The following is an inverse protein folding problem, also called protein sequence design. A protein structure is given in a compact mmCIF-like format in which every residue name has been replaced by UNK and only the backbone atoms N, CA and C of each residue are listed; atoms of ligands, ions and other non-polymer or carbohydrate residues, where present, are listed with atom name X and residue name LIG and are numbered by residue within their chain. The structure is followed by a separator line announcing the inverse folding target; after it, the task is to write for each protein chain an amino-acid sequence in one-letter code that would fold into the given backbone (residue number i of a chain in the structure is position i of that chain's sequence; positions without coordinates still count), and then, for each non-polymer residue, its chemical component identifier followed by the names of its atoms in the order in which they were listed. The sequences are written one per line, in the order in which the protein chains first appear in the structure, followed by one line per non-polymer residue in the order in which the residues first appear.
data_IF_733285315863
#
_entry.id   IF_733285315863
#
_cell.length_a   1.000
_cell.length_b   1.000
_cell.length_c   1.000
_cell.angle_alpha   90.00
_cell.angle_beta   90.00
_cell.angle_gamma   90.00
#
_symmetry.space_group_name_H-M   'P 1'
#
loop_
_entity.id
_entity.type
_entity.pdbx_description
1 polymer ?
#
# COMPACT_ATOMS: atom_id res chain seq x y z
N UNK A 1 9.28 5.69 -25.06
CA UNK A 1 8.88 5.74 -23.53
C UNK A 1 8.48 3.97 -23.47
N UNK A 2 9.83 3.30 -22.81
CA UNK A 2 11.10 3.88 -22.34
C UNK A 2 11.42 2.55 -21.10
N UNK A 3 12.61 1.88 -21.58
CA UNK A 3 12.48 0.30 -21.02
C UNK A 3 13.73 0.97 -19.74
N UNK A 4 12.96 1.31 -18.75
CA UNK A 4 13.38 1.74 -17.33
C UNK A 4 13.14 0.54 -16.10
N UNK A 5 13.39 -0.24 -15.89
CA UNK A 5 13.26 -0.87 -14.53
C UNK A 5 12.84 -0.02 -13.59
N UNK A 6 12.04 -0.23 -12.78
CA UNK A 6 11.67 0.13 -11.66
C UNK A 6 11.85 -0.76 -10.60
N UNK A 7 13.16 -0.85 -9.62
CA UNK A 7 13.65 -1.72 -8.80
C UNK A 7 12.94 -1.31 -7.41
N UNK A 8 12.58 -0.47 -7.11
CA UNK A 8 12.36 0.36 -5.75
C UNK A 8 11.52 1.62 -5.64
N UNK A 9 10.56 1.42 -4.86
CA UNK A 9 9.52 2.52 -4.52
C UNK A 9 9.81 3.04 -3.32
N UNK A 10 10.17 4.02 -2.83
CA UNK A 10 10.20 4.48 -1.38
C UNK A 10 9.25 5.34 -0.97
N UNK A 11 9.00 5.09 0.06
CA UNK A 11 8.03 6.20 0.50
C UNK A 11 8.50 6.20 2.57
N UNK A 12 9.26 6.93 2.62
CA UNK A 12 9.60 7.54 4.40
C UNK A 12 9.97 6.19 4.81
N UNK A 13 9.73 5.36 5.65
CA UNK A 13 10.19 4.34 5.96
C UNK A 13 9.70 2.90 5.34
N UNK A 14 8.50 3.31 4.89
CA UNK A 14 7.89 2.09 4.48
C UNK A 14 8.51 1.76 2.59
N UNK A 15 9.33 0.76 2.44
CA UNK A 15 9.71 0.90 0.87
C UNK A 15 9.52 -0.43 0.50
N UNK A 16 9.11 -0.60 -0.81
CA UNK A 16 8.87 -1.52 -1.84
C UNK A 16 9.93 -1.93 -2.82
N UNK A 17 10.39 -3.09 -2.88
CA UNK A 17 11.45 -4.03 -3.38
C UNK A 17 10.18 -4.26 -4.82
N UNK A 18 10.62 -4.24 -5.77
CA UNK A 18 10.14 -4.57 -7.25
C UNK A 18 11.36 -5.67 -7.88
N UNK A 19 11.19 -6.90 -8.58
CA UNK A 19 11.69 -7.41 -9.19
C UNK A 19 10.84 -8.28 -9.92
N UNK A 20 11.39 -9.05 -11.15
CA UNK A 20 10.47 -9.97 -12.71
C UNK A 20 10.86 -11.34 -11.75
N UNK A 21 12.02 -11.37 -11.02
CA UNK A 21 12.36 -13.09 -10.90
C UNK A 21 13.07 -13.02 -9.11
N UNK A 22 12.70 -14.14 -8.45
CA UNK A 22 12.85 -14.24 -6.94
C UNK A 22 14.45 -14.43 -6.66
N UNK A 23 15.25 -14.34 -7.91
CA UNK A 23 16.84 -14.22 -7.72
C UNK A 23 17.08 -12.81 -7.21
N UNK A 24 16.57 -11.90 -8.21
CA UNK A 24 16.81 -11.01 -8.58
C UNK A 24 15.57 -9.97 -7.15
N UNK A 25 15.13 -10.30 -6.56
CA UNK A 25 14.43 -9.74 -5.43
C UNK A 25 15.41 -9.87 -4.22
N UNK A 26 15.71 -11.45 -4.21
CA UNK A 26 17.00 -11.78 -3.28
C UNK A 26 18.04 -11.00 -3.33
N UNK A 27 18.20 -11.05 -4.47
CA UNK A 27 20.05 -9.86 -4.33
C UNK A 27 19.58 -8.50 -4.08
N UNK A 28 18.59 -7.78 -4.33
CA UNK A 28 18.12 -6.33 -4.14
C UNK A 28 17.99 -6.06 -2.90
N UNK A 29 17.22 -7.48 -1.85
CA UNK A 29 16.88 -7.18 -0.48
C UNK A 29 18.14 -7.66 0.10
N UNK A 30 18.92 -7.83 -0.14
CA UNK A 30 20.31 -8.41 0.36
C UNK A 30 21.02 -6.94 0.16
N UNK A 31 20.77 -6.14 -0.74
CA UNK A 31 21.63 -4.96 -1.09
C UNK A 31 21.26 -3.89 -0.25
N UNK A 32 20.01 -4.01 0.08
CA UNK A 32 19.20 -2.92 0.91
C UNK A 32 19.29 -3.36 2.25
N UNK A 33 19.30 -4.67 2.69
CA UNK A 33 19.90 -4.79 4.35
C UNK A 33 21.66 -4.55 4.46
N UNK A 34 22.11 -4.81 3.62
CA UNK A 34 23.47 -4.63 3.98
C UNK A 34 23.54 -3.35 4.04
N UNK A 35 23.25 -2.35 3.13
CA UNK A 35 23.19 -0.66 2.96
C UNK A 35 22.31 0.09 3.88
N UNK A 36 21.24 -0.34 3.99
CA UNK A 36 20.79 0.02 5.88
C UNK A 36 21.25 -0.17 6.70
N UNK A 37 22.23 -1.20 7.06
CA UNK A 37 23.37 -1.79 8.23
C UNK A 37 24.03 -0.61 8.49
N UNK A 38 24.74 -0.23 7.11
CA UNK A 38 25.74 0.89 6.75
C UNK A 38 25.53 2.27 7.68
N UNK A 39 24.43 2.58 7.62
CA UNK A 39 23.21 4.01 8.22
C UNK A 39 23.04 3.58 9.60
N UNK A 40 23.69 2.04 10.40
CA UNK A 40 22.69 1.59 11.33
C UNK A 40 21.20 2.04 11.17
N UNK A 41 20.85 1.13 10.08
CA UNK A 41 19.12 0.99 10.50
C UNK A 41 18.92 -0.27 10.39
N UNK A 42 17.70 -0.16 11.25
CA UNK A 42 17.38 -1.50 11.53
C UNK A 42 16.09 -2.62 10.78
N UNK A 43 15.75 -3.15 9.78
CA UNK A 43 14.87 -3.71 9.36
C UNK A 43 14.08 -4.54 9.80
N UNK A 44 13.17 -4.62 10.23
CA UNK A 44 11.61 -5.05 10.97
C UNK A 44 11.60 -6.12 10.02
N UNK A 45 12.28 -7.75 10.45
CA UNK A 45 11.56 -8.84 9.83
C UNK A 45 10.29 -9.30 9.91
N UNK A 46 9.89 -9.03 11.26
CA UNK A 46 7.86 -9.03 11.47
C UNK A 46 7.24 -8.68 10.49
N UNK A 47 7.67 -7.17 10.09
CA UNK A 47 6.85 -6.47 9.35
C UNK A 47 6.91 -6.14 7.94
N UNK A 48 8.08 -6.92 7.17
CA UNK A 48 8.42 -7.22 5.85
C UNK A 48 7.73 -8.25 5.43
N UNK A 49 7.45 -8.47 4.21
CA UNK A 49 6.55 -9.40 3.56
C UNK A 49 6.54 -9.34 2.06
N UNK A 50 6.79 -10.23 1.69
CA UNK A 50 6.92 -10.94 0.25
C UNK A 50 5.68 -11.03 -0.42
N UNK A 51 5.28 -10.79 -1.74
CA UNK A 51 4.01 -11.07 -2.23
C UNK A 51 4.08 -11.57 -3.79
N UNK A 52 3.81 -12.33 -4.65
CA UNK A 52 4.11 -12.75 -5.76
C UNK A 52 2.54 -12.00 -6.72
N UNK A 53 2.71 -11.27 -7.84
CA UNK A 53 1.52 -10.93 -8.74
C UNK A 53 0.95 -11.87 -9.95
N UNK A 54 1.71 -12.44 -10.08
CA UNK A 54 1.74 -13.57 -11.15
C UNK A 54 1.60 -15.34 -10.97
N UNK A 55 0.51 -15.92 -10.87
CA UNK A 55 0.28 -17.17 -10.22
C UNK A 55 1.11 -17.23 -9.05
N UNK A 56 0.03 -18.52 -7.94
CA UNK A 56 1.11 -18.73 -6.91
C UNK A 56 1.99 -18.96 -6.98
N UNK A 57 3.26 -18.62 -6.91
CA UNK A 57 4.64 -19.04 -7.25
C UNK A 57 4.84 -19.00 -5.56
N UNK A 58 5.22 -19.97 -5.04
CA UNK A 58 6.21 -19.91 -3.86
C UNK A 58 7.30 -18.96 -3.99
N UNK A 59 7.91 -17.83 -2.96
CA UNK A 59 8.69 -16.97 -3.07
C UNK A 59 9.21 -17.14 -1.50
N UNK A 60 10.62 -17.62 -1.72
CA UNK A 60 11.08 -17.60 -0.31
C UNK A 60 12.67 -16.58 -0.27
N UNK A 61 12.14 -15.34 0.30
CA UNK A 61 13.24 -14.45 0.58
C UNK A 61 13.61 -14.73 1.88
N UNK A 62 15.33 -14.06 1.77
CA UNK A 62 15.82 -14.22 3.51
C UNK A 62 16.46 -12.87 3.65
N UNK A 63 16.45 -12.61 5.17
CA UNK A 63 17.10 -11.14 5.53
C UNK A 63 17.84 -11.79 6.91
N UNK A 64 19.05 -11.94 7.18
CA UNK A 64 19.50 -12.12 8.52
C UNK A 64 19.13 -13.58 8.87
N UNK A 65 19.19 -14.39 8.03
CA UNK A 65 18.69 -15.66 8.46
C UNK A 65 17.19 -16.08 8.84
N UNK A 66 16.73 -14.96 8.56
CA UNK A 66 15.18 -15.28 8.87
C UNK A 66 14.41 -14.98 7.45
N UNK A 67 13.38 -16.21 7.07
CA UNK A 67 12.38 -16.27 6.06
C UNK A 67 11.58 -15.43 6.32
N UNK A 68 11.11 -14.32 5.45
CA UNK A 68 10.22 -13.19 5.15
C UNK A 68 8.67 -13.73 5.02
N UNK A 69 7.59 -13.29 5.51
CA UNK A 69 6.19 -13.77 5.41
C UNK A 69 5.93 -13.74 3.98
N UNK A 70 5.46 -14.56 2.94
CA UNK A 70 4.82 -14.66 1.83
C UNK A 70 3.42 -14.44 2.20
N UNK A 71 2.49 -13.52 1.66
CA UNK A 71 1.03 -12.64 1.55
C UNK A 71 0.75 -12.43 0.59
N UNK A 72 -0.20 -13.22 0.49
CA UNK A 72 -1.55 -13.00 -1.00
C UNK A 72 -2.02 -11.60 -0.98
N UNK A 73 -2.10 -10.54 0.24
CA UNK A 73 -2.66 -9.76 0.12
C UNK A 73 -2.20 -8.87 1.30
N UNK A 74 -1.62 -7.62 0.84
CA UNK A 74 -1.14 -6.82 2.48
C UNK A 74 -1.31 -5.57 1.69
N UNK A 75 -1.57 -4.33 3.05
CA UNK A 75 -1.39 -3.10 3.06
C UNK A 75 -0.16 -2.11 2.68
N UNK A 76 -0.32 -1.37 1.77
CA UNK A 76 1.08 -0.94 1.42
C UNK A 76 0.05 1.06 1.61
N UNK A 77 0.83 2.17 2.20
CA UNK A 77 0.38 3.42 2.39
C UNK A 77 -1.48 3.36 2.08
N UNK A 78 -1.83 2.54 2.82
CA UNK A 78 -3.76 2.36 3.39
C UNK A 78 -3.98 2.31 2.23
N UNK A 79 -3.23 1.62 1.11
CA UNK A 79 -4.55 0.90 -0.31
C UNK A 79 -3.85 -0.69 -0.18
N UNK A 80 -5.03 -1.60 -0.28
CA UNK A 80 -4.97 -3.17 0.18
C UNK A 80 -4.69 -3.52 -1.41
N UNK A 81 -3.19 -3.88 -1.70
CA UNK A 81 -2.84 -4.82 -2.91
C UNK A 81 -3.09 -5.91 -2.53
N UNK A 82 -3.53 -6.84 -3.30
CA UNK A 82 -3.53 -8.27 -3.78
C UNK A 82 -2.84 -8.86 -4.56
N UNK A 83 -2.59 -10.27 -4.47
CA UNK A 83 -1.43 -11.03 -5.58
C UNK A 83 -2.43 -11.67 -6.64
N UNK A 84 -3.77 -11.69 -6.42
CA UNK A 84 -4.73 -11.83 -7.17
C UNK A 84 -5.00 -10.04 -8.12
N UNK A 85 -4.82 -10.28 -9.62
CA UNK A 85 -4.89 -8.99 -10.41
C UNK A 85 -6.40 -8.17 -10.10
N UNK A 86 -6.99 -8.01 -8.54
CA UNK A 86 -8.45 -7.63 -9.02
C UNK A 86 -7.97 -6.08 -7.98
N UNK A 87 -8.56 -5.58 -9.49
CA UNK A 87 -8.15 -3.50 -9.21
C UNK A 87 -9.78 -3.58 -8.38
N UNK A 88 -10.77 -4.24 -9.16
CA UNK A 88 -12.44 -3.93 -8.64
C UNK A 88 -12.69 -3.87 -7.06
N UNK A 89 -11.67 -5.16 -6.62
CA UNK A 89 -11.90 -5.05 -5.01
C UNK A 89 -11.28 -3.99 -4.77
N UNK A 90 -10.25 -3.58 -4.81
CA UNK A 90 -9.14 -2.23 -4.43
C UNK A 90 -10.47 -1.11 -4.87
N UNK A 91 -10.93 -0.66 -5.74
CA UNK A 91 -11.92 0.58 -6.16
C UNK A 91 -13.26 -0.03 -4.76
N UNK A 92 -13.77 -1.29 -4.38
CA UNK A 92 -15.10 -1.16 -3.92
C UNK A 92 -14.29 -1.01 -1.99
N UNK A 93 -13.14 -1.33 -1.70
CA UNK A 93 -12.87 -1.15 -0.76
C UNK A 93 -12.42 0.88 -0.67
N UNK A 94 -11.99 1.24 -1.80
CA UNK A 94 -11.76 2.60 -1.70
C UNK A 94 -13.39 3.36 -1.26
N UNK A 95 -14.00 2.81 -1.82
CA UNK A 95 -15.44 2.92 -2.02
C UNK A 95 -16.18 2.85 -0.61
N UNK A 96 -15.74 1.90 -0.13
CA UNK A 96 -16.49 1.96 1.72
C UNK A 96 -15.76 2.53 2.60
N UNK A 97 -14.45 2.82 2.32
CA UNK A 97 -13.90 4.15 3.08
C UNK A 97 -14.26 5.57 3.29
N UNK A 98 -14.89 6.05 1.94
CA UNK A 98 -15.67 7.16 1.35
C UNK A 98 -16.77 7.06 2.01
N UNK A 99 -17.61 5.93 1.89
CA UNK A 99 -18.77 6.07 2.35
C UNK A 99 -19.04 5.58 3.88
N UNK A 100 -17.94 5.16 4.55
CA UNK A 100 -17.62 5.39 6.09
C UNK A 100 -17.62 6.43 6.71
N UNK A 101 -16.40 7.44 5.94
CA UNK A 101 -16.33 8.52 5.97
C UNK A 101 -17.61 9.69 6.02
N UNK A 102 -17.65 9.60 5.09
CA UNK A 102 -19.20 10.20 4.86
C UNK A 102 -20.14 9.90 6.08
N UNK A 103 -20.53 8.66 6.47
CA UNK A 103 -21.71 8.47 7.35
C UNK A 103 -21.09 9.00 8.94
N UNK A 104 -19.81 9.34 9.02
CA UNK A 104 -19.51 9.77 10.33
C UNK A 104 -19.55 11.01 10.36
N UNK A 105 -20.01 11.78 9.17
CA UNK A 105 -19.74 13.02 9.32
C UNK A 105 -21.73 13.49 8.61
N UNK A 106 -22.75 12.67 9.17
CA UNK A 106 -24.37 12.60 8.70
C UNK A 106 -24.93 13.20 9.52
N UNK A 107 -24.42 13.16 11.14
CA UNK A 107 -25.49 13.78 11.84
C UNK A 107 -24.61 15.57 11.89
N UNK A 108 -23.19 15.64 12.27
CA UNK A 108 -23.15 16.76 11.99
C UNK A 108 -22.67 18.08 10.46
N UNK A 109 -22.69 17.35 9.67
CA UNK A 109 -22.59 18.05 8.57
C UNK A 109 -23.87 18.11 7.58
N UNK A 110 -24.14 16.41 7.18
CA UNK A 110 -25.54 16.05 5.89
C UNK A 110 -26.43 16.58 6.50
N UNK A 111 -26.71 16.23 8.10
CA UNK A 111 -28.50 16.15 8.92
C UNK A 111 -28.54 17.74 8.98
N UNK A 112 -27.55 18.50 9.43
CA UNK A 112 -27.34 19.76 9.56
C UNK A 112 -28.17 20.82 8.95
N UNK A 113 -29.37 21.19 9.76
CA UNK A 113 -30.03 22.43 8.66
C UNK A 113 -29.70 23.89 8.52
N UNK A 114 -28.61 24.13 9.97
CA UNK A 114 -28.02 25.29 10.17
C UNK A 114 -26.74 25.67 9.17
N UNK A 115 -26.03 24.53 8.49
CA UNK A 115 -24.89 24.25 7.45
C UNK A 115 -25.72 24.52 5.83
N UNK A 116 -25.44 25.50 4.89
CA UNK A 116 -25.66 25.70 3.81
C UNK A 116 -25.45 24.86 3.02
N UNK A 117 -26.05 24.27 1.71
CA UNK A 117 -25.56 23.28 0.82
C UNK A 117 -24.43 23.31 0.42
N UNK A 118 -23.96 24.57 -0.28
CA UNK A 118 -22.25 24.95 -1.05
C UNK A 118 -21.58 24.49 0.34
N UNK A 119 -21.85 24.81 1.53
CA UNK A 119 -20.30 24.37 2.78
C UNK A 119 -20.97 22.95 2.60
N UNK A 120 -21.81 22.16 2.57
CA UNK A 120 -22.08 20.72 2.74
C UNK A 120 -21.03 20.55 1.55
N UNK A 121 -21.35 20.64 0.25
CA UNK A 121 -20.76 20.64 -0.90
C UNK A 121 -19.16 20.53 -1.15
N UNK A 122 -18.53 21.81 -0.29
CA UNK A 122 -17.35 21.90 -0.45
C UNK A 122 -16.64 20.78 0.78
N UNK A 123 -17.35 20.61 2.01
CA UNK A 123 -16.54 19.90 2.84
C UNK A 123 -16.70 18.33 1.61
N UNK A 124 -17.43 18.04 1.43
CA UNK A 124 -17.46 16.58 0.35
C UNK A 124 -17.06 16.22 -0.69
N UNK A 125 -16.38 17.36 -1.38
CA UNK A 125 -15.16 17.89 -2.11
C UNK A 125 -13.88 17.83 -1.56
N UNK A 126 -14.07 18.67 -0.14
CA UNK A 126 -12.13 18.42 0.32
C UNK A 126 -12.31 17.46 1.30
N UNK A 127 -13.47 16.88 1.83
CA UNK A 127 -12.40 15.72 2.68
C UNK A 127 -13.34 14.04 2.31
N UNK A 128 -14.19 13.91 1.30
CA UNK A 128 -14.78 12.73 0.70
C UNK A 128 -14.42 11.93 -0.58
N UNK A 129 -14.65 12.45 -1.29
CA UNK A 129 -14.21 12.82 -2.41
C UNK A 129 -12.68 12.51 -3.11
N UNK A 130 -11.51 13.09 -1.95
CA UNK A 130 -10.37 12.65 -2.55
C UNK A 130 -10.06 11.21 -1.63
N UNK A 131 -10.68 10.49 -1.20
CA UNK A 131 -10.77 9.14 -0.59
C UNK A 131 -11.36 8.57 -1.53
N UNK A 132 -12.32 8.66 -2.72
CA UNK A 132 -12.76 8.22 -3.63
C UNK A 132 -11.76 7.64 -4.93
N UNK A 133 -10.81 8.81 -5.28
CA UNK A 133 -10.03 9.24 -6.06
C UNK A 133 -8.33 8.49 -5.73
#
# INVERSE_FOLDING_TARGET
MGNKEIEILCCADDDALIAEIEDELERLTHICNTTTKKYNMIISAEKIKCMTSKYPLRCKIEIDGKIIKQEAKFRYMGIDITSYRDVEEGVRQQSLKASKAAGSLNDTIWKNKHLRKNTKTRIYIAAIRPILT
#
